data_IF_420452264938
#
_entry.id   IF_420452264938
#
_cell.length_a   1.000
_cell.length_b   1.000
_cell.length_c   1.000
_cell.angle_alpha   90.00
_cell.angle_beta   90.00
_cell.angle_gamma   90.00
#
_symmetry.space_group_name_H-M   'P 1'
#
loop_
_entity.id
_entity.type
_entity.pdbx_description
1 polymer ?
#
# COMPACT_ATOMS: atom_id res chain seq x y z
N UNK A 1 9.63 14.29 2.77
CA UNK A 1 8.60 15.01 1.69
C UNK A 1 7.59 15.92 2.43
N UNK A 2 7.37 16.91 1.40
CA UNK A 2 6.70 17.92 1.56
C UNK A 2 4.80 17.95 1.60
N UNK A 3 4.31 18.74 2.51
CA UNK A 3 3.10 18.23 2.13
C UNK A 3 2.53 18.55 1.33
N UNK A 4 2.83 19.99 0.50
CA UNK A 4 2.51 20.47 -0.78
C UNK A 4 2.86 19.37 -1.85
N UNK A 5 3.74 18.11 -1.83
CA UNK A 5 4.05 17.67 -3.01
C UNK A 5 3.03 16.34 -3.15
N UNK A 6 3.05 15.91 -1.50
CA UNK A 6 1.71 14.93 -0.97
C UNK A 6 0.26 15.38 -1.99
N UNK A 7 0.31 16.29 -1.32
CA UNK A 7 -1.20 16.84 -2.52
C UNK A 7 -1.08 17.09 -3.50
N UNK A 8 -0.03 17.10 -4.16
CA UNK A 8 -0.25 17.31 -5.51
C UNK A 8 -0.07 15.78 -6.10
N UNK A 9 0.41 14.29 -5.05
CA UNK A 9 0.62 13.44 -5.66
C UNK A 9 -0.96 12.75 -5.63
N UNK A 10 -1.40 12.67 -4.42
CA UNK A 10 -2.89 12.48 -4.55
C UNK A 10 -3.77 12.64 -5.35
N UNK A 11 -3.61 14.33 -5.61
CA UNK A 11 -4.27 14.73 -6.53
C UNK A 11 -4.42 14.18 -8.06
N UNK A 12 -2.83 13.84 -8.53
CA UNK A 12 -2.22 13.11 -9.59
C UNK A 12 -3.12 11.56 -9.80
N UNK A 13 -2.82 10.98 -8.36
CA UNK A 13 -3.50 9.72 -8.42
C UNK A 13 -4.66 9.55 -8.20
N UNK A 14 -5.62 10.20 -7.81
CA UNK A 14 -6.79 10.60 -7.82
C UNK A 14 -7.06 10.68 -9.29
N UNK A 15 -6.48 11.07 -9.96
CA UNK A 15 -6.82 11.19 -11.46
C UNK A 15 -6.72 10.16 -12.49
N UNK A 16 -5.44 9.26 -12.11
CA UNK A 16 -5.43 8.06 -12.68
C UNK A 16 -6.38 7.49 -12.51
N UNK A 17 -6.79 7.17 -11.35
CA UNK A 17 -7.75 6.21 -10.42
C UNK A 17 -9.02 6.27 -11.51
N UNK A 18 -9.51 7.43 -11.33
CA UNK A 18 -10.74 8.29 -12.11
C UNK A 18 -10.84 7.36 -13.83
N UNK A 19 -9.35 7.89 -14.53
CA UNK A 19 -8.84 7.69 -15.40
C UNK A 19 -9.49 5.55 -15.89
N UNK A 20 -9.15 5.29 -14.97
CA UNK A 20 -9.76 3.64 -15.26
C UNK A 20 -11.05 3.54 -14.61
N UNK A 21 -11.58 4.52 -14.58
CA UNK A 21 -13.13 4.34 -14.23
C UNK A 21 -13.48 3.71 -12.78
N UNK A 22 -12.22 3.49 -11.69
CA UNK A 22 -12.65 3.16 -10.60
C UNK A 22 -12.80 5.02 -9.64
N UNK A 23 -13.63 4.60 -8.74
CA UNK A 23 -13.92 6.02 -7.97
C UNK A 23 -13.35 5.34 -6.32
N UNK A 24 -12.99 6.30 -5.53
CA UNK A 24 -12.58 5.71 -4.07
C UNK A 24 -13.93 6.23 -3.62
N UNK A 25 -14.15 5.76 -2.01
CA UNK A 25 -14.97 5.51 -1.72
C UNK A 25 -15.19 7.55 -0.61
N UNK A 26 -16.65 7.90 -0.04
CA UNK A 26 -16.38 9.06 0.26
C UNK A 26 -15.13 9.92 1.32
N UNK A 27 -15.41 8.69 2.41
CA UNK A 27 -13.71 9.46 3.14
C UNK A 27 -12.79 9.57 2.47
N UNK A 28 -12.43 9.68 1.55
CA UNK A 28 -11.09 9.41 0.80
C UNK A 28 -10.94 10.98 0.11
N UNK A 29 -12.38 11.93 0.29
CA UNK A 29 -12.13 13.02 -0.22
C UNK A 29 -12.78 14.08 1.19
N UNK A 30 -12.13 13.72 2.10
CA UNK A 30 -12.92 14.38 3.54
C UNK A 30 -11.60 15.86 3.77
N UNK A 31 -11.78 16.53 3.76
CA UNK A 31 -11.32 17.64 4.49
C UNK A 31 -10.92 17.41 5.96
N UNK A 32 -10.12 18.22 6.87
CA UNK A 32 -9.52 17.76 8.06
C UNK A 32 -10.79 17.80 9.08
N UNK A 33 -11.65 18.85 8.77
CA UNK A 33 -12.41 19.16 9.88
C UNK A 33 -14.03 18.19 9.35
N UNK A 34 -13.93 17.82 8.28
CA UNK A 34 -14.92 17.03 7.95
C UNK A 34 -14.42 15.58 8.67
N UNK A 35 -13.75 14.86 8.62
CA UNK A 35 -12.82 13.83 9.44
C UNK A 35 -13.02 13.95 10.68
N UNK A 36 -12.16 15.17 10.81
CA UNK A 36 -13.02 15.62 12.95
C UNK A 36 -14.09 15.16 13.31
N UNK A 37 -15.18 15.71 12.08
CA UNK A 37 -16.39 16.09 12.70
C UNK A 37 -17.05 14.42 12.75
N UNK A 38 -16.36 13.56 11.64
CA UNK A 38 -17.31 12.08 11.43
C UNK A 38 -16.23 11.22 12.27
N UNK A 39 -15.01 11.53 13.24
CA UNK A 39 -13.98 10.84 13.81
C UNK A 39 -14.70 9.82 14.12
N UNK A 40 -15.55 9.71 15.21
CA UNK A 40 -16.12 8.54 16.31
C UNK A 40 -17.00 7.80 15.12
N UNK A 41 -18.03 8.35 14.15
CA UNK A 41 -18.61 7.64 13.03
C UNK A 41 -17.29 6.85 12.06
N UNK A 42 -15.70 7.24 11.80
CA UNK A 42 -15.07 6.92 11.17
C UNK A 42 -14.23 5.75 12.11
N UNK A 43 -14.51 5.37 13.47
CA UNK A 43 -13.68 4.72 14.15
C UNK A 43 -13.49 3.71 13.62
N UNK A 44 -13.64 2.61 12.75
CA UNK A 44 -13.45 1.74 12.15
C UNK A 44 -12.61 2.09 10.82
N UNK A 45 -12.70 2.94 10.37
CA UNK A 45 -11.92 3.65 9.50
C UNK A 45 -10.63 3.81 9.93
N UNK A 46 -10.42 4.72 10.89
CA UNK A 46 -9.10 4.76 11.67
C UNK A 46 -8.49 3.88 12.40
N UNK A 47 -9.36 2.73 13.19
CA UNK A 47 -8.52 1.61 13.86
C UNK A 47 -7.92 0.86 12.76
N UNK A 48 -8.75 0.42 11.40
CA UNK A 48 -8.38 -0.08 10.40
C UNK A 48 -6.96 0.61 9.98
N UNK A 49 -6.76 1.57 9.67
CA UNK A 49 -5.42 2.33 9.22
C UNK A 49 -6.26 2.33 7.48
N UNK A 50 -7.15 2.23 7.19
CA UNK A 50 -8.32 2.27 5.82
C UNK A 50 -7.38 4.40 5.08
N UNK A 51 -7.20 4.74 4.11
CA UNK A 51 -7.03 5.31 3.18
C UNK A 51 -6.61 5.78 3.15
N UNK A 52 -5.86 6.67 2.34
CA UNK A 52 -4.46 7.57 1.61
C UNK A 52 -3.18 6.92 2.09
N UNK A 53 -1.94 6.49 1.83
CA UNK A 53 -0.92 6.49 2.04
C UNK A 53 -0.21 6.63 1.12
N UNK A 54 0.75 7.92 1.44
CA UNK A 54 2.25 7.94 0.47
C UNK A 54 3.20 7.92 1.14
N UNK A 55 4.17 7.18 0.67
CA UNK A 55 5.72 7.02 1.25
C UNK A 55 6.90 7.32 0.20
N UNK A 56 7.91 7.64 0.63
CA UNK A 56 9.73 8.00 -0.24
C UNK A 56 10.01 6.67 0.75
N UNK A 57 10.10 6.20 1.63
CA UNK A 57 10.50 5.31 2.20
C UNK A 57 11.44 5.62 3.39
N UNK A 58 11.41 7.49 3.48
CA UNK A 58 12.48 8.44 4.28
C UNK A 58 13.77 7.97 2.92
N UNK A 59 13.69 8.02 2.13
CA UNK A 59 15.12 7.76 1.26
C UNK A 59 14.66 9.26 0.59
N UNK A 60 13.75 10.64 0.30
CA UNK A 60 13.78 11.59 0.04
C UNK A 60 13.93 11.69 -2.03
N UNK A 61 13.12 10.06 -2.43
CA UNK A 61 13.21 9.39 -3.57
C UNK A 61 12.00 9.56 -4.04
N UNK A 62 10.98 9.99 -3.93
CA UNK A 62 9.47 9.49 -4.24
C UNK A 62 9.33 9.23 -5.65
N UNK A 63 10.28 9.88 -6.75
CA UNK A 63 9.95 9.83 -8.01
C UNK A 63 10.29 8.37 -8.57
N UNK A 64 11.41 7.77 -8.07
CA UNK A 64 12.38 6.72 -8.09
C UNK A 64 12.09 5.45 -7.52
N UNK A 65 11.25 5.66 -6.29
CA UNK A 65 11.18 4.15 -5.34
C UNK A 65 9.70 5.08 -4.65
N UNK A 66 8.41 5.86 -4.53
CA UNK A 66 8.09 6.26 -4.10
C UNK A 66 6.91 5.84 -4.29
N UNK A 67 5.71 5.28 -3.46
CA UNK A 67 4.55 4.50 -3.54
C UNK A 67 3.64 4.97 -3.22
N UNK A 68 2.52 5.32 -3.80
CA UNK A 68 1.31 5.89 -3.03
C UNK A 68 0.11 4.50 -3.22
N UNK A 69 -0.87 4.11 -2.07
CA UNK A 69 -1.67 3.45 -1.60
C UNK A 69 -3.08 4.24 -1.35
N UNK A 70 -3.88 3.14 -1.37
CA UNK A 70 -5.38 3.80 -1.04
C UNK A 70 -5.68 2.10 -0.52
N UNK A 71 -6.02 2.16 0.96
CA UNK A 71 -6.61 0.86 1.38
C UNK A 71 -7.87 1.31 1.78
N UNK A 72 -8.64 0.51 0.75
CA UNK A 72 -10.14 0.22 0.75
C UNK A 72 -10.86 -0.09 1.86
N UNK A 73 -10.23 -1.20 2.36
CA UNK A 73 -10.71 -1.88 3.61
C UNK A 73 -9.84 -2.40 4.34
N UNK A 74 -9.68 -2.70 5.63
CA UNK A 74 -9.07 -3.54 6.70
C UNK A 74 -9.45 -4.14 7.99
N UNK A 75 -8.87 -5.26 8.28
CA UNK A 75 -9.35 -5.68 9.08
C UNK A 75 -8.45 -5.58 10.71
N UNK A 76 -8.72 -6.30 12.06
CA UNK A 76 -7.91 -6.15 12.87
C UNK A 76 -7.17 -7.59 12.58
N UNK A 77 -5.83 -7.42 13.63
CA UNK A 77 -4.94 -9.00 13.47
C UNK A 77 -5.51 -9.76 14.60
N UNK A 78 -5.81 -9.45 15.64
CA UNK A 78 -6.49 -9.75 16.61
C UNK A 78 -8.30 -10.98 16.11
N UNK A 79 -9.03 -9.98 14.57
CA UNK A 79 -10.41 -11.46 14.58
C UNK A 79 -9.51 -11.70 13.25
N UNK A 80 -8.40 -11.96 12.86
CA UNK A 80 -7.27 -12.81 11.84
C UNK A 80 -6.90 -14.16 12.97
N UNK A 81 -6.25 -13.76 14.00
CA UNK A 81 -6.35 -14.58 14.64
C UNK A 81 -7.05 -15.70 15.64
N UNK A 82 -8.08 -14.87 15.73
CA UNK A 82 -9.42 -15.39 16.06
C UNK A 82 -10.39 -16.18 15.04
N UNK A 83 -9.97 -15.99 13.81
CA UNK A 83 -10.97 -16.52 12.80
C UNK A 83 -12.11 -15.97 12.72
N UNK A 84 -12.55 -14.97 12.91
CA UNK A 84 -13.75 -14.26 12.90
C UNK A 84 -13.49 -12.79 12.69
N UNK A 85 -14.40 -12.07 12.14
CA UNK A 85 -14.15 -10.96 11.89
C UNK A 85 -13.60 -10.89 10.22
N UNK A 86 -14.14 -9.26 9.67
CA UNK A 86 -12.55 -9.12 8.80
C UNK A 86 -11.41 -9.80 8.24
N UNK A 87 -11.05 -10.77 8.25
CA UNK A 87 -10.01 -11.51 8.47
C UNK A 87 -9.00 -11.14 6.67
N UNK A 88 -9.54 -10.19 5.58
CA UNK A 88 -9.08 -9.58 4.48
C UNK A 88 -8.51 -8.05 4.61
N UNK A 89 -8.02 -7.89 3.87
CA UNK A 89 -8.24 -6.43 3.51
C UNK A 89 -7.60 -5.77 2.03
N UNK A 90 -7.98 -4.42 1.20
CA UNK A 90 -7.86 -4.47 -0.28
C UNK A 90 -6.88 -2.91 -0.10
N UNK A 91 -5.76 -3.02 -1.00
CA UNK A 91 -5.27 -1.80 -1.38
C UNK A 91 -5.10 -1.33 -2.84
N UNK A 92 -4.52 -0.72 -2.97
CA UNK A 92 -4.39 -0.26 -4.23
C UNK A 92 -2.76 0.15 -4.88
N UNK A 93 -2.12 -0.22 -5.30
CA UNK A 93 -0.35 -0.17 -5.29
C UNK A 93 0.24 0.34 -6.59
N UNK A 94 1.41 0.82 -6.30
CA UNK A 94 2.63 0.99 -7.67
C UNK A 94 4.10 1.24 -6.88
N UNK A 95 5.08 -0.07 -7.21
CA UNK A 95 6.72 -0.10 -6.54
C UNK A 95 7.32 -1.72 -6.64
N UNK A 96 9.01 -1.39 -6.82
CA UNK A 96 9.36 -2.09 -7.23
C UNK A 96 10.39 -3.47 -6.47
N UNK A 97 11.41 -4.22 -7.27
CA UNK A 97 11.48 -5.69 -7.08
C UNK A 97 12.38 -6.14 -5.63
N UNK A 98 12.23 -7.86 -5.39
CA UNK A 98 13.08 -8.79 -4.47
C UNK A 98 12.47 -9.79 -4.20
N UNK A 99 13.45 -11.50 -3.96
CA UNK A 99 13.07 -12.32 -4.00
C UNK A 99 13.91 -13.53 -2.09
N UNK A 100 13.26 -14.56 -1.97
CA UNK A 100 13.65 -15.47 -0.37
C UNK A 100 14.63 -16.43 -0.75
N UNK A 101 15.49 -17.02 0.77
CA UNK A 101 15.81 -18.31 1.21
C UNK A 101 15.42 -19.19 1.93
N UNK A 102 16.08 -20.07 1.81
CA UNK A 102 15.41 -21.03 3.23
C UNK A 102 15.02 -21.01 4.66
N UNK A 103 15.16 -19.46 5.17
CA UNK A 103 15.25 -19.21 6.54
C UNK A 103 14.37 -17.93 6.32
N UNK A 104 14.08 -17.23 5.05
CA UNK A 104 12.80 -16.20 4.94
C UNK A 104 13.68 -15.28 4.74
N UNK A 105 15.33 -14.79 4.77
CA UNK A 105 15.78 -13.52 3.67
C UNK A 105 16.00 -13.40 2.65
N UNK A 106 16.31 -12.88 1.99
CA UNK A 106 16.67 -12.45 0.75
C UNK A 106 17.78 -13.26 -0.13
N UNK A 107 17.24 -14.09 -1.72
CA UNK A 107 18.19 -14.81 -2.18
C UNK A 107 18.23 -14.62 -3.45
N UNK A 108 19.59 -14.54 -4.45
CA UNK A 108 19.95 -13.93 -5.16
C UNK A 108 19.84 -14.70 -6.53
N UNK A 109 20.48 -16.23 -6.00
CA UNK A 109 20.10 -17.67 -6.12
C UNK A 109 18.90 -18.57 -6.70
N UNK A 110 18.20 -18.56 -5.91
CA UNK A 110 17.03 -19.49 -5.80
C UNK A 110 15.94 -18.81 -6.69
N UNK A 111 15.21 -19.95 -7.35
CA UNK A 111 13.89 -19.17 -8.00
C UNK A 111 12.66 -20.16 -7.11
N UNK A 112 11.48 -20.59 -7.12
CA UNK A 112 10.48 -20.45 -6.95
C UNK A 112 9.02 -20.94 -7.56
N UNK A 113 7.46 -20.73 -6.67
CA UNK A 113 6.73 -20.99 -7.23
C UNK A 113 5.73 -20.14 -7.19
N UNK A 114 4.91 -19.27 -7.87
CA UNK A 114 3.45 -18.78 -7.77
C UNK A 114 2.33 -18.94 -8.25
N UNK A 115 1.41 -18.88 -8.12
CA UNK A 115 -0.04 -18.96 -8.69
C UNK A 115 -0.51 -17.64 -9.36
N UNK A 116 -0.01 -17.60 -10.91
CA UNK A 116 -0.92 -16.65 -11.95
C UNK A 116 -2.38 -16.66 -11.58
N UNK A 117 -3.21 -16.09 -11.52
CA UNK A 117 -5.06 -16.40 -11.97
C UNK A 117 -5.10 -18.08 -11.35
N UNK A 118 -4.68 -18.49 -10.04
CA UNK A 118 -5.01 -19.74 -9.76
C UNK A 118 -3.89 -20.76 -10.93
N UNK A 119 -3.52 -20.28 -11.51
CA UNK A 119 -2.25 -21.55 -12.33
C UNK A 119 -1.03 -21.24 -11.55
N UNK A 120 -0.54 -22.83 -11.96
CA UNK A 120 1.28 -22.67 -11.15
C UNK A 120 2.05 -21.96 -11.78
N UNK A 121 2.82 -20.98 -11.85
CA UNK A 121 3.91 -21.20 -12.64
C UNK A 121 5.77 -20.76 -11.71
N UNK A 122 6.69 -21.52 -12.62
CA UNK A 122 7.51 -21.81 -12.12
C UNK A 122 8.39 -20.37 -12.37
N UNK A 123 9.45 -20.38 -11.41
CA UNK A 123 10.05 -18.62 -12.07
C UNK A 123 11.48 -19.32 -11.50
N UNK A 124 12.58 -18.49 -12.27
CA UNK A 124 13.96 -18.23 -11.70
C UNK A 124 14.45 -17.69 -11.01
N UNK A 125 15.77 -17.68 -10.18
CA UNK A 125 16.15 -16.49 -9.82
C UNK A 125 16.06 -15.00 -10.51
N UNK A 126 15.58 -13.90 -10.32
CA UNK A 126 16.04 -12.78 -10.93
C UNK A 126 14.52 -12.61 -12.12
N UNK A 127 13.75 -13.39 -12.32
CA UNK A 127 12.94 -13.50 -13.33
C UNK A 127 12.09 -12.79 -13.27
N UNK A 128 11.41 -12.05 -14.31
CA UNK A 128 10.52 -10.79 -14.12
C UNK A 128 9.25 -11.19 -14.64
N UNK A 129 7.89 -11.37 -13.62
CA UNK A 129 6.63 -12.15 -13.67
C UNK A 129 5.70 -10.87 -14.52
N UNK A 130 5.60 -10.83 -15.84
CA UNK A 130 5.09 -10.08 -16.24
C UNK A 130 3.29 -9.95 -16.28
N UNK A 131 2.35 -8.99 -15.91
CA UNK A 131 0.76 -9.29 -15.59
C UNK A 131 0.41 -8.11 -16.54
N UNK A 132 -0.36 -8.50 -17.54
CA UNK A 132 -1.24 -7.72 -18.15
C UNK A 132 -2.23 -7.26 -17.51
N UNK A 133 -3.32 -6.23 -18.06
CA UNK A 133 -4.14 -5.88 -16.98
C UNK A 133 -5.50 -6.62 -17.10
N UNK A 134 -5.64 -7.55 -15.79
CA UNK A 134 -6.81 -8.52 -15.31
C UNK A 134 -6.07 -9.55 -14.79
N UNK A 135 -4.45 -9.44 -14.84
CA UNK A 135 -4.02 -10.69 -14.27
C UNK A 135 -3.68 -10.48 -12.75
N UNK A 136 -3.58 -11.62 -12.19
CA UNK A 136 -3.15 -11.49 -10.59
C UNK A 136 -1.84 -12.42 -10.36
N UNK A 137 -1.28 -12.17 -9.26
CA UNK A 137 -0.12 -13.21 -8.81
C UNK A 137 -0.33 -13.67 -6.83
N UNK A 138 -0.56 -14.72 -6.64
CA UNK A 138 -0.51 -15.18 -5.34
C UNK A 138 1.07 -15.19 -4.67
N UNK A 139 1.12 -14.07 -3.71
CA UNK A 139 2.68 -14.20 -3.36
C UNK A 139 1.87 -14.61 -1.99
N UNK A 140 2.77 -15.53 -1.30
CA UNK A 140 2.49 -16.01 0.35
C UNK A 140 3.38 -15.01 1.35
N UNK A 141 3.54 -15.43 2.47
CA UNK A 141 4.21 -14.88 3.67
C UNK A 141 5.66 -15.59 3.21
N UNK A 142 6.73 -14.59 3.30
CA UNK A 142 8.08 -15.16 2.85
C UNK A 142 8.78 -14.87 1.39
N UNK A 143 7.80 -15.15 0.43
CA UNK A 143 8.19 -14.32 -0.90
C UNK A 143 8.54 -12.68 -1.02
N UNK A 144 9.48 -12.74 -0.77
CA UNK A 144 9.95 -11.64 -1.45
C UNK A 144 9.65 -10.95 -2.85
N UNK A 145 9.41 -9.86 -3.05
CA UNK A 145 8.61 -9.53 -4.13
C UNK A 145 8.77 -8.07 -4.27
N UNK A 146 8.72 -7.31 -5.56
CA UNK A 146 7.93 -6.29 -5.80
C UNK A 146 8.00 -5.72 -7.33
N UNK A 147 7.39 -4.76 -7.29
CA UNK A 147 6.99 -4.93 -9.05
C UNK A 147 6.87 -3.08 -9.04
N UNK A 148 6.15 -3.30 -10.94
CA UNK A 148 6.32 -1.54 -11.15
C UNK A 148 5.68 -1.75 -12.46
N UNK A 149 5.19 -0.42 -13.41
CA UNK A 149 4.85 -0.17 -14.24
C UNK A 149 5.68 -0.05 -15.51
N UNK A 150 5.89 -1.06 -16.37
CA UNK A 150 6.35 -1.00 -17.46
C UNK A 150 5.91 0.23 -18.17
N UNK A 151 6.77 0.98 -18.94
CA UNK A 151 6.26 2.17 -19.64
C UNK A 151 5.52 3.16 -19.52
N UNK A 152 4.89 3.32 -17.94
CA UNK A 152 3.90 4.32 -17.25
C UNK A 152 3.45 3.54 -16.30
N UNK A 153 2.90 4.51 -15.74
CA UNK A 153 2.07 4.41 -14.54
C UNK A 153 1.35 3.22 -14.77
N UNK A 154 0.48 2.37 -13.62
CA UNK A 154 -0.35 1.09 -13.60
C UNK A 154 -1.09 1.07 -12.12
N UNK A 155 -2.50 0.49 -12.29
CA UNK A 155 -3.30 0.93 -11.50
C UNK A 155 -3.11 -0.77 -10.72
N UNK A 156 -2.70 -1.06 -9.88
CA UNK A 156 -2.47 -2.41 -8.77
C UNK A 156 -3.54 -2.63 -7.78
N UNK A 157 -4.45 -3.79 -8.09
CA UNK A 157 -5.20 -4.13 -6.58
C UNK A 157 -4.81 -5.37 -6.25
N UNK A 158 -4.25 -5.45 -4.47
CA UNK A 158 -4.41 -6.17 -3.71
C UNK A 158 -5.20 -6.54 -3.12
N UNK A 159 -5.46 -7.87 -2.81
CA UNK A 159 -6.84 -8.52 -1.66
C UNK A 159 -5.51 -9.42 -1.04
N UNK A 160 -5.56 -9.37 0.21
CA UNK A 160 -4.82 -9.64 1.51
C UNK A 160 -5.46 -10.11 2.32
N UNK A 161 -4.81 -11.11 3.28
CA UNK A 161 -5.15 -10.97 4.98
C UNK A 161 -5.17 -9.42 5.48
N UNK A 162 -5.55 -9.46 6.93
CA UNK A 162 -5.23 -8.62 7.12
C UNK A 162 -4.12 -7.59 7.32
N UNK A 163 -3.98 -6.17 7.01
CA UNK A 163 -2.37 -5.55 6.86
C UNK A 163 -2.83 -4.91 8.16
N UNK A 164 -0.77 -5.10 8.15
CA UNK A 164 -0.16 -4.27 9.83
C UNK A 164 0.70 -3.79 8.96
N UNK A 165 0.84 -2.62 8.36
CA UNK A 165 2.23 -1.95 7.64
C UNK A 165 3.40 -1.58 8.75
N UNK A 166 2.97 -1.23 10.12
CA UNK A 166 3.65 -0.80 11.00
C UNK A 166 4.66 -2.24 11.61
N UNK A 167 4.46 -3.35 11.35
CA UNK A 167 5.07 -4.48 11.69
C UNK A 167 5.26 -5.59 10.88
N UNK A 168 5.09 -5.91 9.99
CA UNK A 168 4.51 -6.72 9.01
C UNK A 168 5.69 -6.77 7.43
N UNK A 169 5.77 -5.36 7.36
CA UNK A 169 7.13 -5.08 6.17
C UNK A 169 8.34 -5.21 6.49
N UNK A 170 9.07 -6.07 5.93
CA UNK A 170 10.72 -6.27 5.86
C UNK A 170 11.16 -5.86 4.42
N UNK A 171 12.08 -5.04 4.54
CA UNK A 171 12.42 -4.41 3.52
C UNK A 171 14.19 -4.97 3.47
N UNK A 172 14.83 -4.86 2.00
CA UNK A 172 15.93 -5.35 1.85
C UNK A 172 17.25 -4.63 2.50
N UNK A 173 16.59 -2.91 1.86
CA UNK A 173 17.75 -2.32 2.65
C UNK A 173 17.40 -1.24 3.96
N UNK A 174 17.92 -1.13 4.74
CA UNK A 174 17.53 -0.27 5.98
C UNK A 174 16.46 1.12 5.91
N UNK A 175 15.67 1.08 4.89
CA UNK A 175 15.22 2.07 4.79
C UNK A 175 13.63 2.42 5.52
N UNK A 176 13.11 3.18 6.03
CA UNK A 176 11.71 2.87 6.74
C UNK A 176 10.17 3.20 5.98
N UNK A 177 9.44 2.68 6.39
CA UNK A 177 8.19 2.42 5.77
C UNK A 177 7.20 4.00 5.11
N UNK A 178 7.68 4.80 6.20
CA UNK A 178 6.63 6.29 5.77
C UNK A 178 7.63 7.00 5.94
N UNK A 179 7.55 8.38 5.13
CA UNK A 179 8.16 9.13 4.64
C UNK A 179 8.24 10.57 6.24
N UNK A 180 9.19 10.89 6.25
CA UNK A 180 9.16 12.73 7.02
C UNK A 180 8.81 13.15 6.45
N UNK A 181 7.64 13.98 7.23
CA UNK A 181 6.55 15.15 6.60
C UNK A 181 6.69 16.27 6.96
N UNK A 182 7.36 17.29 6.11
CA UNK A 182 7.16 18.79 6.23
C UNK A 182 6.26 19.91 5.91
N UNK A 183 5.41 19.82 7.24
CA UNK A 183 4.24 21.06 6.72
C UNK A 183 4.20 22.39 6.13
N UNK A 184 4.22 22.32 4.90
CA UNK A 184 4.34 23.91 3.91
C UNK A 184 3.23 24.60 3.77
N UNK A 185 2.41 23.52 3.86
CA UNK A 185 0.53 23.76 3.56
C UNK A 185 0.10 23.10 4.37
N UNK A 186 -1.84 23.26 4.47
CA UNK A 186 -2.47 22.27 4.90
C UNK A 186 -2.63 20.77 4.03
N UNK A 187 -2.73 19.72 4.82
CA UNK A 187 -3.56 18.77 3.75
C UNK A 187 -4.71 19.45 3.26
N UNK A 188 -4.94 18.43 1.69
CA UNK A 188 -5.56 17.91 0.84
C UNK A 188 -6.41 17.11 1.82
N UNK A 189 -6.10 16.12 2.15
CA UNK A 189 -6.96 15.21 2.54
C UNK A 189 -5.93 14.73 3.81
N UNK A 190 -6.13 13.88 4.29
CA UNK A 190 -5.73 13.12 5.75
C UNK A 190 -4.92 11.62 5.29
N UNK A 191 -3.60 11.75 5.22
CA UNK A 191 -3.17 10.36 5.07
C UNK A 191 -3.14 9.76 6.47
N UNK A 192 -3.48 8.04 6.59
CA UNK A 192 -3.13 7.19 7.70
C UNK A 192 -2.25 7.37 8.69
N UNK A 193 -1.09 8.13 8.22
CA UNK A 193 0.16 8.62 9.36
C UNK A 193 -0.56 9.45 9.89
N UNK A 194 -1.98 10.29 9.40
CA UNK A 194 -1.53 11.66 10.06
C UNK A 194 -2.89 11.42 11.16
N UNK A 195 -3.73 10.51 11.01
CA UNK A 195 -5.09 9.82 11.79
C UNK A 195 -4.49 10.59 13.55
N UNK A 196 -3.22 9.80 13.87
CA UNK A 196 -2.88 10.02 15.26
C UNK A 196 -2.85 11.79 15.86
N UNK A 197 -2.02 12.34 14.82
CA UNK A 197 -1.92 13.88 14.96
C UNK A 197 -3.36 14.58 15.01
N UNK A 198 -3.49 14.29 13.64
CA UNK A 198 -4.98 15.56 13.48
C UNK A 198 -6.36 14.84 13.95
N UNK A 199 -6.18 13.59 14.69
CA UNK A 199 -7.74 13.46 14.75
C UNK A 199 -7.46 13.45 16.75
N UNK A 200 -6.78 13.77 17.33
CA UNK A 200 -6.13 12.98 18.51
C UNK A 200 -7.33 11.89 18.93
N UNK A 201 -7.43 11.00 19.02
CA UNK A 201 -7.87 10.00 19.22
C UNK A 201 -7.01 8.93 20.53
#
# INVERSE_FOLDING_TARGET
>A
MKRSQINGIMSAANDLIRSHGFNLPPFAYWSVDEFRARKDEAKHIIDGRCGWDITDYGADQFETMGLFLFTLRNGRLSDLEGGRGMCYAEKLLISRQDQSDDQGNFAEDRGGVVYCDGIRREYAPGDKLALAPGESVTLMPGDWHAFWGEGGDVLIGEVSTVNDDETDNLFREPIGRFANITEDVDPLHLLVSDYATWLKY
#
